data_IF_529982894560
#
_entry.id   IF_529982894560
#
_cell.length_a   1.000
_cell.length_b   1.000
_cell.length_c   1.000
_cell.angle_alpha   90.00
_cell.angle_beta   90.00
_cell.angle_gamma   90.00
#
_symmetry.space_group_name_H-M   'P 1'
#
loop_
_entity.id
_entity.type
_entity.pdbx_description
1 polymer ?
#
# COMPACT_ATOMS: atom_id res chain seq x y z
N UNK A 1 10.19 -0.18 -0.97
CA UNK A 1 9.16 -0.03 -1.30
C UNK A 1 8.07 -1.21 -2.25
N UNK A 2 9.13 -1.65 -3.27
CA UNK A 2 8.81 -2.25 -4.22
C UNK A 2 8.50 -3.82 -3.66
N UNK A 3 9.64 -4.16 -2.73
CA UNK A 3 9.77 -5.81 -2.21
C UNK A 3 8.43 -5.49 -1.38
N UNK A 4 8.25 -4.49 -0.70
CA UNK A 4 7.32 -4.89 0.31
C UNK A 4 5.97 -4.95 -0.38
N UNK A 5 5.53 -4.13 -1.78
CA UNK A 5 4.41 -4.69 -2.08
C UNK A 5 4.25 -5.68 -3.05
N UNK A 6 5.60 -5.89 -3.58
CA UNK A 6 5.68 -7.54 -4.01
C UNK A 6 5.62 -8.76 -3.09
N UNK A 7 5.99 -8.72 -1.76
CA UNK A 7 5.33 -9.39 -0.64
C UNK A 7 3.60 -9.58 -0.94
N UNK A 8 3.59 -8.43 -0.54
CA UNK A 8 2.10 -8.24 -0.41
C UNK A 8 1.23 -8.44 -1.84
N UNK A 9 1.72 -8.52 -2.75
CA UNK A 9 0.97 -9.13 -3.49
C UNK A 9 0.66 -10.53 -3.21
N UNK A 10 1.48 -11.76 -3.03
CA UNK A 10 0.98 -13.17 -2.90
C UNK A 10 0.17 -13.27 -1.38
N UNK A 11 0.16 -12.07 -0.35
CA UNK A 11 -0.77 -12.08 0.39
C UNK A 11 -1.89 -11.56 0.21
N UNK A 12 -2.23 -10.76 -0.39
CA UNK A 12 -3.73 -9.98 -1.64
C UNK A 12 -4.14 -11.73 -2.24
N UNK A 13 -3.39 -12.19 -2.97
CA UNK A 13 -3.75 -13.07 -3.47
C UNK A 13 -4.03 -14.37 -2.51
N UNK A 14 -3.37 -14.52 -1.96
CA UNK A 14 -3.64 -15.96 -1.28
C UNK A 14 -4.36 -16.36 -0.34
N UNK A 15 -4.56 -14.98 0.29
CA UNK A 15 -5.10 -15.02 1.82
C UNK A 15 -6.70 -13.90 1.42
N UNK A 16 -6.69 -12.73 0.75
CA UNK A 16 -7.74 -12.06 0.73
C UNK A 16 -8.54 -12.80 -0.95
N UNK A 17 -7.87 -13.70 -1.53
CA UNK A 17 -8.49 -13.40 -3.04
C UNK A 17 -8.60 -12.21 -4.01
N UNK A 18 -7.61 -11.64 -3.38
CA UNK A 18 -7.74 -10.29 -4.39
C UNK A 18 -6.70 -9.95 -5.45
N UNK A 19 -7.01 -10.21 -6.98
CA UNK A 19 -6.08 -10.11 -8.23
C UNK A 19 -5.14 -8.17 -7.58
N UNK A 20 -3.96 -8.39 -7.56
CA UNK A 20 -3.04 -7.67 -7.62
C UNK A 20 -1.92 -7.28 -8.27
N UNK A 21 -1.40 -6.16 -8.26
CA UNK A 21 -0.50 -5.73 -9.67
C UNK A 21 0.53 -5.20 -8.56
N UNK A 22 1.86 -4.60 -8.96
CA UNK A 22 2.75 -4.40 -8.07
C UNK A 22 3.44 -3.36 -9.22
N UNK A 23 3.69 -2.32 -9.43
CA UNK A 23 4.69 -1.39 -9.74
C UNK A 23 5.45 -0.19 -9.44
N UNK A 24 6.31 0.27 -10.17
CA UNK A 24 7.65 0.91 -10.22
C UNK A 24 6.63 2.49 -10.35
N UNK A 25 6.54 3.16 -9.33
CA UNK A 25 6.42 4.71 -9.47
C UNK A 25 6.66 5.33 -10.91
N UNK A 26 7.99 5.55 -10.90
CA UNK A 26 8.52 5.58 -11.95
C UNK A 26 8.53 5.19 -13.58
N UNK A 27 8.05 4.04 -13.68
CA UNK A 27 7.12 3.09 -14.95
C UNK A 27 5.84 3.66 -14.59
N UNK A 28 5.17 3.29 -14.16
CA UNK A 28 3.99 3.48 -14.01
C UNK A 28 3.35 4.69 -14.57
N UNK A 29 4.24 6.04 -14.00
CA UNK A 29 3.87 7.41 -13.89
C UNK A 29 3.60 7.60 -15.78
N UNK A 30 4.26 6.89 -16.69
CA UNK A 30 4.40 7.22 -18.20
C UNK A 30 3.38 6.13 -18.96
N UNK A 31 3.27 4.70 -17.95
CA UNK A 31 2.65 3.72 -18.81
C UNK A 31 1.24 4.12 -18.98
N UNK A 32 0.93 3.70 -20.35
CA UNK A 32 -0.86 3.51 -20.60
C UNK A 32 -1.47 2.33 -20.06
N UNK A 33 -2.46 2.77 -19.41
CA UNK A 33 -2.68 1.12 -18.36
C UNK A 33 -4.17 1.50 -19.15
N UNK A 34 -5.17 0.45 -18.43
CA UNK A 34 -6.64 -0.15 -18.47
C UNK A 34 -6.99 0.25 -17.19
N UNK A 35 -7.36 1.35 -17.37
CA UNK A 35 -8.18 1.42 -15.74
C UNK A 35 -9.31 0.59 -15.34
N UNK A 36 -9.68 0.50 -13.97
CA UNK A 36 -10.81 -0.03 -13.60
C UNK A 36 -10.99 1.08 -12.28
N UNK A 37 -12.54 1.98 -12.27
CA UNK A 37 -12.88 2.36 -11.25
C UNK A 37 -12.97 2.26 -10.03
N UNK A 38 -12.90 0.15 -9.82
CA UNK A 38 -13.08 0.11 -8.77
C UNK A 38 -11.50 -0.20 -8.03
N UNK A 39 -10.68 -0.28 -9.01
CA UNK A 39 -9.44 -0.90 -8.19
C UNK A 39 -8.94 0.41 -7.14
N UNK A 40 -8.35 -0.33 -5.70
CA UNK A 40 -7.87 0.06 -4.91
C UNK A 40 -6.28 0.65 -5.24
N UNK A 41 -6.06 1.44 -5.29
CA UNK A 41 -4.79 1.99 -5.95
C UNK A 41 -3.79 1.97 -4.40
N UNK A 42 -2.81 1.97 -4.27
CA UNK A 42 -1.73 1.47 -2.41
C UNK A 42 -0.91 2.02 -3.05
N UNK A 43 -0.48 3.73 -2.36
CA UNK A 43 1.41 3.71 -2.58
C UNK A 43 1.50 3.55 -1.58
N UNK A 44 3.11 3.43 -1.59
CA UNK A 44 4.28 2.95 -0.46
C UNK A 44 5.64 3.67 -0.20
N UNK A 45 5.21 4.50 0.31
CA UNK A 45 6.55 5.36 0.70
C UNK A 45 6.85 5.33 1.71
N UNK A 46 8.36 6.32 2.30
CA UNK A 46 8.70 6.54 3.43
C UNK A 46 8.55 7.95 3.51
N UNK A 47 9.03 8.99 3.13
CA UNK A 47 8.54 9.91 2.94
C UNK A 47 7.26 10.68 2.79
N UNK A 48 6.44 10.34 1.67
CA UNK A 48 5.31 10.79 1.26
C UNK A 48 5.58 11.87 0.50
N UNK A 49 7.06 12.41 -0.23
CA UNK A 49 6.94 13.24 -0.93
C UNK A 49 8.14 13.06 -2.48
N UNK A 50 8.24 11.56 -2.29
CA UNK A 50 9.15 11.23 -3.94
C UNK A 50 7.73 11.84 -4.63
N UNK A 51 8.62 12.28 -5.81
CA UNK A 51 7.97 13.39 -7.21
C UNK A 51 7.48 11.84 -7.82
N UNK A 52 7.96 10.82 -7.75
CA UNK A 52 7.39 9.78 -8.62
C UNK A 52 6.26 8.93 -8.13
N UNK A 53 6.01 8.86 -6.97
CA UNK A 53 5.48 8.19 -6.42
C UNK A 53 3.45 9.43 -6.41
N UNK A 54 4.25 10.84 -6.40
CA UNK A 54 2.99 11.71 -6.27
C UNK A 54 2.33 11.48 -7.71
N UNK A 55 3.08 11.48 -8.61
CA UNK A 55 3.13 11.46 -10.13
C UNK A 55 2.46 10.19 -10.49
N UNK A 56 2.56 9.04 -10.07
CA UNK A 56 2.25 7.86 -10.10
C UNK A 56 0.54 8.09 -9.80
N UNK A 57 0.48 8.23 -8.93
CA UNK A 57 -0.80 8.45 -7.84
C UNK A 57 -1.86 9.74 -9.04
N UNK A 58 -1.49 10.80 -8.84
CA UNK A 58 -1.94 11.90 -9.93
C UNK A 58 -2.46 11.06 -11.25
N UNK A 59 -1.63 10.16 -11.82
CA UNK A 59 -1.80 9.50 -13.06
C UNK A 59 -3.22 8.87 -13.08
N UNK A 60 -2.78 7.76 -11.86
CA UNK A 60 -3.77 6.82 -11.54
C UNK A 60 -5.26 7.54 -11.46
N UNK A 61 -5.08 8.56 -10.83
CA UNK A 61 -6.83 9.30 -10.52
C UNK A 61 -6.84 9.93 -11.87
N UNK A 62 -5.94 10.51 -12.77
CA UNK A 62 -6.24 10.51 -14.14
C UNK A 62 -7.29 9.92 -14.88
N UNK A 63 -6.68 8.73 -14.58
CA UNK A 63 -7.61 7.48 -15.19
C UNK A 63 -8.85 7.05 -15.03
N UNK A 64 -9.06 7.85 -13.65
CA UNK A 64 -10.50 7.34 -12.87
C UNK A 64 -10.71 6.76 -11.96
N UNK A 65 -9.14 6.30 -11.21
CA UNK A 65 -9.67 5.23 -10.17
C UNK A 65 -9.43 6.44 -8.67
N UNK A 66 -9.99 6.23 -7.97
CA UNK A 66 -10.33 7.28 -6.74
C UNK A 66 -10.05 6.77 -5.68
N UNK A 67 -10.11 5.77 -5.70
CA UNK A 67 -9.91 4.57 -4.43
C UNK A 67 -8.42 4.59 -3.85
N UNK A 68 -7.72 5.11 -3.09
CA UNK A 68 -6.31 5.72 -3.17
C UNK A 68 -6.23 5.26 -1.75
N UNK A 69 -5.10 4.51 -1.15
CA UNK A 69 -4.59 4.43 0.18
C UNK A 69 -3.31 4.64 0.07
N UNK A 70 -2.47 5.50 1.13
CA UNK A 70 -1.17 5.47 0.97
C UNK A 70 -0.52 4.81 2.06
N UNK A 71 0.49 3.84 2.59
CA UNK A 71 1.22 3.42 3.40
C UNK A 71 2.66 4.09 3.55
N UNK A 72 2.29 5.22 4.57
CA UNK A 72 3.40 6.46 4.68
C UNK A 72 3.91 6.56 5.90
N UNK A 73 5.13 6.89 6.12
CA UNK A 73 6.17 7.08 7.47
C UNK A 73 5.28 8.47 8.31
N UNK A 74 4.93 9.21 7.04
CA UNK A 74 4.99 10.76 7.38
C UNK A 74 3.93 11.30 7.21
N UNK A 75 3.20 11.49 8.54
CA UNK A 75 1.78 11.66 8.59
C UNK A 75 1.56 13.17 8.50
N UNK A 76 2.43 14.31 7.89
CA UNK A 76 2.34 15.52 7.43
C UNK A 76 2.41 15.48 5.81
N UNK A 77 2.90 14.54 5.08
CA UNK A 77 3.27 14.59 3.61
C UNK A 77 2.48 14.50 2.80
N UNK A 78 2.80 15.38 1.65
CA UNK A 78 1.60 15.43 0.61
C UNK A 78 1.03 14.28 0.29
N UNK A 79 1.46 13.18 0.16
CA UNK A 79 0.68 11.62 -0.38
C UNK A 79 -0.02 11.38 0.91
N UNK A 80 -0.43 11.79 2.16
CA UNK A 80 -1.17 11.42 3.11
C UNK A 80 -2.74 12.56 2.63
N UNK A 81 -2.18 13.89 2.28
CA UNK A 81 -2.74 14.93 1.88
C UNK A 81 -3.57 14.69 0.43
N UNK A 82 -2.92 13.72 -0.98
CA UNK A 82 -3.56 13.57 -1.37
C UNK A 82 -4.57 11.93 -1.64
N UNK A 83 -3.98 10.98 -0.81
CA UNK A 83 -4.35 10.02 -0.96
C UNK A 83 -6.35 10.23 0.31
N UNK A 84 -6.92 9.30 -0.20
CA UNK A 84 -8.20 9.05 0.96
C UNK A 84 -7.96 8.66 1.91
N UNK A 85 -7.40 7.79 2.42
CA UNK A 85 -6.79 6.98 3.08
C UNK A 85 -5.25 6.74 3.50
N UNK A 86 -4.81 7.30 4.39
CA UNK A 86 -3.40 6.89 4.94
C UNK A 86 -3.36 5.88 6.43
N UNK A 87 -2.54 5.09 5.96
CA UNK A 87 -2.01 4.37 7.11
C UNK A 87 0.02 4.80 7.23
N UNK A 88 -0.35 5.24 8.97
CA UNK A 88 1.03 6.23 9.42
C UNK A 88 1.89 5.08 9.65
N UNK A 89 3.24 4.35 9.38
CA UNK A 89 3.77 3.55 9.55
C UNK A 89 4.32 3.37 10.88
N UNK A 90 4.90 4.81 11.26
CA UNK A 90 5.60 5.42 12.74
C UNK A 90 6.84 4.62 12.95
N UNK A 91 7.18 4.50 11.65
CA UNK A 91 8.93 4.14 11.91
C UNK A 91 9.93 4.84 12.61
N UNK A 92 9.86 5.80 12.81
CA UNK A 92 10.43 7.06 13.57
C UNK A 92 10.95 7.81 12.55
N UNK A 93 12.22 8.73 12.46
CA UNK A 93 12.95 9.31 11.74
C UNK A 93 14.18 8.19 11.22
N UNK A 94 14.53 8.93 9.56
CA UNK A 94 15.10 7.43 8.71
C UNK A 94 16.64 7.41 8.71
N UNK A 95 17.54 7.22 9.83
CA UNK A 95 18.81 7.42 9.81
C UNK A 95 19.45 6.01 9.57
N UNK A 96 20.68 6.09 9.26
CA UNK A 96 21.31 4.86 9.20
C UNK A 96 20.27 3.32 9.05
N UNK A 97 20.84 2.92 9.80
CA UNK A 97 19.68 1.31 9.65
C UNK A 97 18.21 2.00 9.74
N UNK A 98 17.59 2.59 9.77
CA UNK A 98 16.48 2.77 9.19
C UNK A 98 15.86 2.57 8.18
N UNK A 99 16.31 2.01 7.05
CA UNK A 99 15.85 1.25 6.34
C UNK A 99 15.02 -0.25 6.79
N UNK A 100 15.97 -0.81 7.24
CA UNK A 100 15.42 -1.90 7.53
C UNK A 100 13.79 -1.80 8.31
N UNK A 101 13.97 -1.11 9.01
CA UNK A 101 12.54 -0.39 10.32
C UNK A 101 11.38 -0.07 9.23
N UNK A 102 11.89 0.59 8.23
CA UNK A 102 11.11 1.50 7.43
C UNK A 102 10.61 -0.30 6.45
N UNK A 103 10.95 -0.83 5.94
CA UNK A 103 10.72 -1.98 5.20
C UNK A 103 9.90 -2.86 5.95
N UNK A 104 10.30 -3.53 7.39
CA UNK A 104 9.49 -3.86 7.96
C UNK A 104 8.05 -3.44 8.62
N UNK A 105 8.13 -2.07 9.37
CA UNK A 105 6.97 -1.08 9.01
C UNK A 105 5.58 -1.28 8.05
N UNK A 106 6.56 -1.45 6.89
CA UNK A 106 5.27 -1.22 5.43
C UNK A 106 4.74 -2.50 5.45
N UNK A 107 5.42 -3.82 5.81
CA UNK A 107 5.40 -5.10 5.71
C UNK A 107 4.27 -5.02 6.50
N UNK A 108 4.15 -4.68 7.84
CA UNK A 108 3.69 -5.16 8.91
C UNK A 108 1.98 -4.35 8.68
N UNK A 109 2.14 -2.88 8.18
CA UNK A 109 0.98 -2.23 7.13
C UNK A 109 0.23 -2.88 6.20
N UNK A 110 0.88 -3.66 5.60
CA UNK A 110 0.33 -4.24 4.22
C UNK A 110 -0.57 -5.45 4.10
N UNK A 111 -0.02 -6.46 5.63
CA UNK A 111 -0.39 -7.50 6.33
C UNK A 111 -1.73 -7.13 6.84
N UNK A 112 -1.60 -6.17 7.29
CA UNK A 112 -2.99 -5.87 8.28
C UNK A 112 -3.70 -5.02 7.32
N UNK A 113 -3.55 -4.72 5.97
CA UNK A 113 -4.52 -4.57 5.08
C UNK A 113 -5.38 -5.50 4.56
N UNK A 114 -4.06 -6.69 4.27
CA UNK A 114 -4.45 -7.84 3.90
C UNK A 114 -5.29 -8.69 4.67
N UNK A 115 -5.46 -8.93 5.64
CA UNK A 115 -6.16 -9.47 6.99
C UNK A 115 -7.45 -9.00 6.58
N UNK A 116 -7.50 -7.04 6.94
CA UNK A 116 -8.85 -6.51 6.85
C UNK A 116 -9.74 -6.98 5.39
N UNK A 117 -9.25 -6.94 4.90
CA UNK A 117 -9.71 -7.22 3.20
C UNK A 117 -10.21 -8.45 3.04
N UNK A 118 -9.39 -9.18 3.38
CA UNK A 118 -9.97 -10.47 3.14
C UNK A 118 -11.10 -10.53 4.50
N UNK A 119 -11.62 -10.24 5.62
CA UNK A 119 -12.82 -10.45 6.51
C UNK A 119 -13.89 -10.06 5.75
N UNK A 120 -13.71 -8.50 4.86
CA UNK A 120 -14.35 -8.01 4.24
C UNK A 120 -15.29 -8.84 3.16
N UNK A 121 -14.20 -9.42 2.60
CA UNK A 121 -14.80 -10.37 1.42
C UNK A 121 -15.40 -11.69 1.91
N UNK A 122 -14.86 -11.95 3.41
CA UNK A 122 -15.39 -13.08 3.98
C UNK A 122 -14.53 -14.04 4.04
N UNK A 123 -13.55 -14.10 3.74
CA UNK A 123 -12.37 -15.19 3.19
C UNK A 123 -11.63 -15.30 4.64
N UNK A 124 -11.48 -14.62 5.74
CA UNK A 124 -11.43 -14.95 7.31
C UNK A 124 -12.45 -15.06 8.15
N UNK A 125 -12.47 -16.05 9.11
CA UNK A 125 -13.48 -15.64 10.40
C UNK A 125 -12.55 -14.44 11.39
N UNK A 126 -13.27 -14.26 12.31
CA UNK A 126 -12.40 -13.80 13.62
C UNK A 126 -11.57 -14.08 14.23
N UNK A 127 -12.32 -15.35 14.13
CA UNK A 127 -11.03 -16.60 14.78
C UNK A 127 -9.96 -16.70 14.02
N UNK A 128 -10.25 -16.84 12.86
CA UNK A 128 -8.43 -17.05 11.54
C UNK A 128 -8.10 -15.63 11.98
N UNK A 129 -8.45 -14.53 11.51
CA UNK A 129 -7.78 -13.32 11.66
C UNK A 129 -7.05 -13.12 12.96
N UNK A 130 -7.41 -13.07 14.39
CA UNK A 130 -6.87 -13.34 15.69
C UNK A 130 -5.22 -14.56 15.66
N UNK A 131 -5.64 -15.19 15.41
CA UNK A 131 -4.76 -16.25 14.66
C UNK A 131 -3.72 -15.54 14.42
N UNK A 132 -4.08 -15.54 12.68
CA UNK A 132 -3.29 -14.55 12.07
C UNK A 132 -2.35 -13.46 12.82
N UNK A 133 -3.01 -12.77 13.28
CA UNK A 133 -2.59 -11.61 14.26
C UNK A 133 -1.18 -11.93 15.25
N UNK A 134 -1.69 -13.05 15.72
CA UNK A 134 -0.56 -13.62 16.50
C UNK A 134 0.91 -13.89 16.25
N UNK A 135 0.60 -14.40 14.97
CA UNK A 135 1.41 -14.94 14.54
C UNK A 135 3.13 -13.82 13.84
#
# INVERSE_FOLDING_TARGET
>A
SYYAGSTAKYWLESIAGIPTSVEIASEYRYRDSVPDPKTLVVTITQSGETADTLAALKHARSLGMEHTLTICNVATSAMVRECRLAYITRAGVEVGVASTKAFTTQLVGLYLLTLALAQVRGRLSDAQEAAALKE
#
